data_IF_832236029902
#
_entry.id   IF_832236029902
#
_cell.length_a   1.000
_cell.length_b   1.000
_cell.length_c   1.000
_cell.angle_alpha   90.00
_cell.angle_beta   90.00
_cell.angle_gamma   90.00
#
_symmetry.space_group_name_H-M   'P 1'
#
loop_
_entity.id
_entity.type
_entity.pdbx_description
1 polymer ?
#
# COMPACT_ATOMS: atom_id res chain seq x y z
N UNK A 1 16.80 -7.05 -12.46
CA UNK A 1 17.90 -7.87 -11.52
C UNK A 1 17.13 -8.15 -10.35
N UNK A 2 17.43 -9.56 -10.08
CA UNK A 2 17.01 -10.05 -8.24
C UNK A 2 18.21 -9.38 -7.79
N UNK A 3 17.51 -8.68 -6.07
CA UNK A 3 18.50 -8.26 -5.37
C UNK A 3 17.52 -8.64 -4.07
N UNK A 4 18.50 -8.48 -2.75
CA UNK A 4 17.75 -9.02 -1.43
C UNK A 4 18.41 -8.27 -0.55
N UNK A 5 17.79 -7.41 0.41
CA UNK A 5 17.79 -6.41 1.76
C UNK A 5 17.38 -7.43 3.20
N UNK A 6 17.43 -6.60 4.16
CA UNK A 6 17.08 -7.54 5.17
C UNK A 6 17.04 -6.61 6.48
N UNK A 7 15.34 -6.50 6.84
CA UNK A 7 15.14 -5.04 7.18
C UNK A 7 14.51 -5.25 8.70
N UNK A 8 15.31 -4.96 9.53
CA UNK A 8 14.60 -4.94 11.05
C UNK A 8 13.75 -3.37 11.75
N UNK A 9 12.58 -4.13 11.92
CA UNK A 9 11.80 -2.57 12.22
C UNK A 9 10.79 -2.61 13.40
N UNK A 10 11.21 -3.56 14.44
CA UNK A 10 10.16 -4.20 15.24
C UNK A 10 9.70 -5.42 15.13
N UNK A 11 8.52 -5.44 15.34
CA UNK A 11 7.77 -6.89 15.10
C UNK A 11 7.51 -6.87 13.58
N UNK A 12 7.94 -8.25 12.72
CA UNK A 12 8.60 -8.37 11.62
C UNK A 12 7.03 -8.62 11.13
N UNK A 13 5.70 -9.01 11.69
CA UNK A 13 4.48 -8.96 10.98
C UNK A 13 4.01 -7.78 9.84
N UNK A 14 4.15 -6.75 10.93
CA UNK A 14 3.57 -5.02 9.75
C UNK A 14 4.82 -5.02 8.81
N UNK A 15 6.33 -5.26 9.15
CA UNK A 15 7.04 -5.17 7.92
C UNK A 15 6.66 -5.64 7.29
N UNK A 16 7.01 -7.22 7.05
CA UNK A 16 6.76 -8.16 6.34
C UNK A 16 5.31 -7.74 4.94
N UNK A 17 4.41 -7.23 6.01
CA UNK A 17 3.05 -7.06 5.13
C UNK A 17 3.42 -6.06 4.77
N UNK A 18 3.98 -5.05 4.91
CA UNK A 18 4.53 -3.46 4.21
C UNK A 18 5.05 -3.50 3.20
N UNK A 19 6.54 -4.40 3.03
CA UNK A 19 7.32 -4.52 2.30
C UNK A 19 6.67 -5.75 0.93
N UNK A 20 5.70 -6.58 1.26
CA UNK A 20 4.90 -7.13 0.38
C UNK A 20 4.56 -6.51 -0.70
N UNK A 21 3.45 -5.22 -0.46
CA UNK A 21 2.53 -4.86 -0.78
C UNK A 21 3.41 -3.76 -1.94
N UNK A 22 4.65 -3.10 -1.60
CA UNK A 22 5.88 -2.21 -2.67
C UNK A 22 5.47 -3.38 -4.11
N UNK A 23 5.09 -2.72 -5.15
CA UNK A 23 5.07 -3.23 -6.32
C UNK A 23 6.34 -3.50 -7.28
N UNK A 24 7.23 -4.37 -7.66
CA UNK A 24 8.80 -4.65 -7.55
C UNK A 24 9.20 -5.67 -6.59
N UNK A 25 8.87 -5.81 -5.33
CA UNK A 25 9.05 -6.71 -4.68
C UNK A 25 8.42 -8.16 -5.35
N UNK A 26 9.21 -9.14 -4.65
CA UNK A 26 9.00 -10.24 -5.84
C UNK A 26 8.40 -11.32 -4.46
N UNK A 27 9.64 -11.10 -3.23
CA UNK A 27 8.84 -12.20 -2.48
C UNK A 27 9.56 -11.64 -0.97
N UNK A 28 8.85 -12.14 -0.07
CA UNK A 28 9.30 -11.11 1.92
C UNK A 28 9.62 -12.78 2.40
N UNK A 29 9.90 -12.74 3.67
CA UNK A 29 10.28 -13.94 4.19
C UNK A 29 10.49 -13.01 5.64
N UNK A 30 9.73 -13.34 7.34
CA UNK A 30 10.21 -13.02 8.30
C UNK A 30 11.49 -14.34 8.64
N UNK A 31 12.00 -13.47 9.42
CA UNK A 31 13.06 -14.85 10.45
C UNK A 31 13.90 -14.07 11.45
N UNK A 32 15.06 -14.52 11.70
CA UNK A 32 16.06 -13.96 12.57
C UNK A 32 17.40 -13.69 12.57
N UNK A 33 17.84 -12.24 12.37
CA UNK A 33 19.10 -11.98 11.47
C UNK A 33 19.99 -11.60 12.72
N UNK A 34 21.00 -12.06 12.59
CA UNK A 34 21.98 -11.71 13.00
C UNK A 34 22.15 -12.25 14.39
N UNK A 35 21.85 -14.02 14.45
CA UNK A 35 22.01 -14.56 15.87
C UNK A 35 23.13 -15.03 15.81
N UNK A 36 23.26 -14.97 17.13
CA UNK A 36 24.87 -15.94 17.91
C UNK A 36 24.32 -17.57 17.63
N UNK A 37 23.16 -17.70 18.15
CA UNK A 37 23.21 -19.14 17.98
C UNK A 37 22.71 -19.87 16.61
N UNK A 38 22.63 -21.10 15.93
CA UNK A 38 22.37 -21.78 14.78
C UNK A 38 20.59 -21.49 15.01
N UNK A 39 20.18 -20.97 13.85
CA UNK A 39 18.33 -21.81 13.91
C UNK A 39 17.47 -21.47 15.25
N UNK A 40 18.20 -20.22 15.63
CA UNK A 40 17.10 -20.27 16.93
C UNK A 40 15.37 -20.29 16.79
N UNK A 41 14.94 -20.48 17.57
CA UNK A 41 13.36 -20.91 17.87
C UNK A 41 12.80 -19.75 17.98
N UNK A 42 11.52 -19.07 17.91
CA UNK A 42 11.11 -17.87 18.24
C UNK A 42 10.76 -17.68 20.21
N UNK A 43 10.85 -18.59 20.53
CA UNK A 43 10.91 -18.88 22.39
C UNK A 43 12.15 -18.30 22.74
N UNK A 44 13.40 -18.26 22.20
CA UNK A 44 14.95 -18.48 22.00
C UNK A 44 15.00 -17.01 22.36
N UNK A 45 14.65 -16.36 20.86
CA UNK A 45 14.50 -15.08 20.20
C UNK A 45 13.94 -14.47 21.55
N UNK A 46 12.70 -14.53 22.01
CA UNK A 46 12.34 -13.86 22.83
C UNK A 46 12.86 -13.62 24.00
N UNK A 47 13.52 -14.07 24.36
CA UNK A 47 14.47 -14.40 25.49
C UNK A 47 15.65 -13.18 25.97
N UNK A 48 15.79 -12.45 24.35
CA UNK A 48 17.14 -11.71 24.09
C UNK A 48 18.44 -12.32 24.09
N UNK A 49 18.49 -13.59 24.68
CA UNK A 49 19.91 -14.25 24.63
C UNK A 49 20.21 -14.55 23.33
N UNK A 50 19.58 -14.80 22.48
CA UNK A 50 19.95 -15.26 20.83
C UNK A 50 21.14 -14.15 20.29
N UNK A 51 20.78 -12.58 20.67
CA UNK A 51 21.54 -11.57 20.10
C UNK A 51 20.53 -11.16 18.27
N UNK A 52 19.70 -12.44 18.28
CA UNK A 52 19.11 -11.74 16.63
C UNK A 52 17.88 -10.92 16.84
N UNK A 53 17.76 -10.18 15.75
CA UNK A 53 16.68 -9.38 15.57
C UNK A 53 15.51 -10.09 15.04
N UNK A 54 14.65 -9.99 14.83
CA UNK A 54 13.17 -9.65 14.20
C UNK A 54 13.70 -9.10 13.09
N UNK A 55 13.30 -10.06 11.50
CA UNK A 55 13.73 -8.96 10.68
C UNK A 55 12.79 -9.92 9.54
N UNK A 56 12.55 -8.79 7.93
CA UNK A 56 12.17 -9.14 7.01
C UNK A 56 12.94 -9.40 5.55
N UNK A 57 13.33 -10.31 5.20
CA UNK A 57 14.27 -10.59 3.69
C UNK A 57 13.06 -10.01 2.87
N UNK A 58 13.73 -8.85 2.11
CA UNK A 58 12.71 -8.45 1.33
C UNK A 58 13.42 -8.82 -0.44
N UNK A 59 13.16 -9.60 -1.04
CA UNK A 59 13.64 -9.81 -2.32
C UNK A 59 12.80 -8.96 -3.56
N UNK A 60 13.99 -7.92 -4.00
CA UNK A 60 13.07 -6.76 -5.27
C UNK A 60 13.92 -7.34 -6.85
N UNK A 61 12.67 -6.52 -7.49
CA UNK A 61 13.33 -6.49 -9.08
C UNK A 61 13.96 -4.76 -9.03
N UNK A 62 14.98 -4.88 -9.53
CA UNK A 62 16.21 -3.62 -9.09
C UNK A 62 15.38 -2.47 -10.26
N UNK A 63 14.97 -3.07 -11.71
CA UNK A 63 14.88 -2.60 -12.52
C UNK A 63 13.26 -2.05 -12.38
N UNK A 64 12.58 -2.61 -10.96
CA UNK A 64 11.35 -2.12 -10.67
C UNK A 64 11.03 -1.32 -9.69
N UNK A 65 11.86 -1.27 -8.69
CA UNK A 65 11.98 -0.28 -7.55
C UNK A 65 13.50 -0.39 -6.88
N UNK A 66 13.62 1.13 -6.89
CA UNK A 66 14.68 1.33 -6.45
C UNK A 66 15.10 0.55 -4.63
N UNK A 67 16.65 0.56 -4.39
CA UNK A 67 16.65 0.68 -2.80
C UNK A 67 16.19 1.70 -2.21
N UNK A 68 16.59 2.88 -2.77
CA UNK A 68 16.05 3.83 -1.44
C UNK A 68 14.57 4.52 -1.48
N UNK A 69 13.86 3.73 -2.27
CA UNK A 69 12.34 3.78 -2.39
C UNK A 69 11.71 3.15 -1.26
N UNK A 70 12.30 1.30 -1.23
CA UNK A 70 12.11 1.10 -0.19
C UNK A 70 12.58 1.36 1.42
N UNK A 71 13.97 1.69 1.16
CA UNK A 71 14.15 2.43 2.80
C UNK A 71 13.72 3.52 2.70
N UNK A 72 12.89 4.68 2.13
CA UNK A 72 12.31 5.50 2.37
C UNK A 72 11.11 4.68 3.19
N UNK A 73 10.48 4.06 2.29
CA UNK A 73 9.49 3.38 3.12
C UNK A 73 9.40 3.03 4.46
N UNK A 74 10.30 1.87 4.60
CA UNK A 74 11.26 1.38 5.88
C UNK A 74 11.42 2.52 6.98
N UNK A 75 11.89 3.96 6.50
CA UNK A 75 12.02 4.45 7.86
C UNK A 75 11.33 5.04 8.05
N UNK A 76 9.91 5.27 7.17
CA UNK A 76 8.24 5.68 7.69
C UNK A 76 7.44 4.84 8.53
N UNK A 77 8.14 3.70 8.19
CA UNK A 77 7.28 2.73 9.19
C UNK A 77 7.65 2.77 11.16
N UNK A 78 9.27 3.01 11.09
CA UNK A 78 10.00 2.68 12.40
C UNK A 78 10.05 4.51 13.05
N UNK A 79 10.21 4.69 13.98
CA UNK A 79 10.94 5.45 14.59
C UNK A 79 12.41 5.04 15.13
N UNK A 80 13.09 5.78 14.06
CA UNK A 80 14.58 5.12 14.11
C UNK A 80 15.70 6.16 15.39
N UNK A 81 14.75 6.80 16.22
CA UNK A 81 15.70 7.04 17.34
C UNK A 81 15.46 5.95 18.57
N UNK A 82 14.53 5.05 18.44
CA UNK A 82 14.41 4.24 19.29
C UNK A 82 14.89 3.48 19.61
N UNK A 83 15.73 2.18 20.63
CA UNK A 83 16.41 1.69 21.36
C UNK A 83 15.85 0.31 21.44
N UNK A 84 15.86 -0.34 20.91
CA UNK A 84 15.03 -1.67 21.22
C UNK A 84 14.00 -1.84 21.38
N UNK A 85 13.20 -1.12 20.79
CA UNK A 85 11.47 -1.13 20.82
C UNK A 85 10.85 -0.32 19.95
N UNK A 86 9.98 -0.76 19.43
CA UNK A 86 8.90 -0.01 18.34
C UNK A 86 7.36 -0.37 18.85
N UNK A 87 6.89 0.69 18.64
CA UNK A 87 6.01 0.48 19.33
C UNK A 87 5.04 0.24 20.81
N UNK A 88 4.29 -0.79 20.97
CA UNK A 88 4.09 -1.64 21.94
C UNK A 88 5.36 -2.47 22.45
N UNK A 89 5.90 -2.97 21.53
CA UNK A 89 6.98 -4.11 21.55
C UNK A 89 8.39 -3.68 22.23
N UNK A 90 8.90 -4.01 22.84
CA UNK A 90 10.20 -3.97 23.70
C UNK A 90 11.05 -5.06 23.58
N UNK A 91 12.30 -5.16 23.23
CA UNK A 91 13.29 -6.16 23.41
C UNK A 91 14.69 -5.71 22.64
N UNK A 92 15.28 -6.36 22.48
CA UNK A 92 16.88 -6.23 21.55
C UNK A 92 16.46 -7.32 20.66
N UNK A 93 15.26 -7.98 19.93
CA UNK A 93 14.86 -8.86 19.15
C UNK A 93 14.32 -7.58 17.97
N UNK A 94 13.71 -6.52 18.82
CA UNK A 94 12.88 -5.66 18.16
C UNK A 94 13.49 -4.14 17.91
N UNK A 95 14.84 -4.43 17.79
CA UNK A 95 15.46 -2.83 17.38
C UNK A 95 15.84 -2.74 15.84
N UNK A 96 15.97 -1.87 15.26
CA UNK A 96 16.09 -1.81 13.80
C UNK A 96 17.40 -1.47 13.52
N UNK A 97 17.01 -2.16 11.79
CA UNK A 97 18.50 -2.81 11.56
C UNK A 97 18.33 -2.69 10.12
N UNK A 98 18.99 -1.97 9.15
CA UNK A 98 19.58 -2.28 7.76
C UNK A 98 20.30 -3.56 7.50
N UNK A 99 20.26 -4.90 6.89
CA UNK A 99 21.66 -5.95 6.91
C UNK A 99 21.31 -6.01 5.52
N UNK A 100 22.66 -5.89 5.04
CA UNK A 100 23.11 -5.82 3.58
C UNK A 100 23.97 -7.62 2.60
N UNK A 101 23.80 -7.51 1.86
CA UNK A 101 24.33 -8.64 1.03
C UNK A 101 25.19 -8.58 0.19
N UNK A 102 25.13 -7.04 -0.36
CA UNK A 102 25.75 -6.79 -1.42
C UNK A 102 26.20 -5.17 -0.93
N UNK A 103 27.83 -5.53 -0.78
CA UNK A 103 28.29 -3.84 -0.31
C UNK A 103 28.12 -3.06 -1.73
N UNK A 104 27.98 -3.42 -2.74
CA UNK A 104 27.29 -2.03 -3.76
C UNK A 104 26.07 -1.16 -3.04
N UNK A 105 25.36 -2.02 -2.12
CA UNK A 105 24.49 -1.42 -1.78
C UNK A 105 24.69 -0.05 -0.55
N UNK A 106 25.74 -0.24 0.32
CA UNK A 106 25.89 0.64 1.60
C UNK A 106 25.89 2.17 0.67
N UNK A 107 26.44 2.37 -0.43
CA UNK A 107 26.71 3.78 -0.46
C UNK A 107 25.05 4.55 -0.53
N UNK A 108 23.91 3.89 -1.27
CA UNK A 108 22.62 4.10 -0.71
C UNK A 108 21.90 4.15 0.22
N UNK A 109 22.22 3.12 1.36
CA UNK A 109 21.79 2.98 2.43
C UNK A 109 22.26 4.15 3.09
N UNK A 110 23.94 4.27 3.15
CA UNK A 110 24.47 5.83 3.90
C UNK A 110 23.75 6.71 3.31
N UNK A 111 23.28 7.33 2.00
CA UNK A 111 22.47 8.31 1.44
C UNK A 111 21.44 8.37 2.28
N UNK A 112 20.48 7.63 1.79
CA UNK A 112 19.22 7.94 3.02
C UNK A 112 19.03 7.37 4.31
N UNK A 113 19.80 7.06 5.20
CA UNK A 113 20.30 6.74 6.74
C UNK A 113 20.52 8.90 6.83
N UNK A 114 21.62 9.30 6.21
CA UNK A 114 21.90 10.24 6.05
C UNK A 114 21.02 11.48 5.66
N UNK A 115 19.62 11.17 5.15
CA UNK A 115 18.93 12.26 4.88
C UNK A 115 17.88 12.09 6.12
N UNK A 116 17.63 11.10 6.46
CA UNK A 116 16.66 10.75 7.32
C UNK A 116 17.54 11.42 8.92
N UNK A 117 18.96 11.17 9.53
CA UNK A 117 19.26 11.64 10.12
C UNK A 117 19.15 13.56 10.41
N UNK A 118 18.99 13.92 9.04
CA UNK A 118 19.01 15.53 8.95
C UNK A 118 17.57 15.49 9.66
N UNK A 119 16.50 15.01 9.52
CA UNK A 119 15.16 15.43 10.65
C UNK A 119 14.97 14.95 11.44
N UNK A 120 16.15 14.05 12.84
CA UNK A 120 16.29 14.32 13.70
C UNK A 120 17.41 14.84 14.38
N UNK A 121 16.66 15.41 15.80
CA UNK A 121 17.19 16.15 17.16
C UNK A 121 18.43 14.94 17.66
N UNK A 122 17.99 13.59 17.99
CA UNK A 122 18.55 12.48 18.32
C UNK A 122 19.36 11.34 17.70
N UNK A 123 20.44 10.78 17.49
CA UNK A 123 21.38 10.00 16.91
C UNK A 123 20.21 9.51 16.28
N UNK A 124 20.27 8.27 15.29
CA UNK A 124 19.46 7.08 15.13
C UNK A 124 20.41 5.97 15.26
N UNK A 125 18.87 5.08 15.87
CA UNK A 125 19.75 3.91 16.87
C UNK A 125 19.34 2.56 15.88
N UNK A 126 19.22 3.00 14.14
CA UNK A 126 18.70 2.06 13.05
C UNK A 126 20.40 1.39 13.13
N UNK A 127 21.13 0.12 13.16
CA UNK A 127 21.93 -0.74 12.87
C UNK A 127 22.10 -0.50 11.39
N UNK A 128 23.63 -0.39 10.74
CA UNK A 128 23.80 -0.64 9.16
C UNK A 128 25.14 -1.70 9.43
N UNK A 129 24.50 -2.39 8.73
CA UNK A 129 25.83 -3.77 8.47
C UNK A 129 25.67 -4.53 7.85
N UNK A 130 27.09 -5.50 7.15
CA UNK A 130 26.56 -6.89 6.46
C UNK A 130 25.83 -7.83 7.30
N UNK A 131 25.08 -8.50 6.49
CA UNK A 131 24.39 -9.77 7.03
C UNK A 131 25.16 -10.71 7.55
N UNK A 132 25.15 -11.36 8.52
CA UNK A 132 26.17 -12.56 8.99
C UNK A 132 25.38 -13.46 9.03
N UNK A 133 23.94 -13.67 9.09
CA UNK A 133 22.96 -14.70 9.00
C UNK A 133 21.32 -14.73 9.18
N UNK A 134 20.88 -15.52 8.39
CA UNK A 134 19.58 -14.91 8.46
C UNK A 134 18.89 -16.78 8.72
N UNK A 135 18.03 -16.71 9.89
CA UNK A 135 17.13 -18.05 10.03
C UNK A 135 15.78 -17.47 9.82
N UNK A 136 14.75 -18.52 8.84
CA UNK A 136 13.46 -18.01 8.06
C UNK A 136 12.84 -18.31 9.98
N UNK A 137 12.01 -17.72 10.48
CA UNK A 137 10.76 -17.64 11.18
C UNK A 137 10.04 -19.01 11.13
N UNK A 138 9.41 -19.25 12.09
CA UNK A 138 8.18 -20.63 11.90
C UNK A 138 7.05 -20.57 11.12
N UNK A 139 6.60 -21.55 10.24
CA UNK A 139 6.05 -21.04 9.30
C UNK A 139 4.45 -19.88 10.19
N UNK A 140 4.08 -20.42 11.18
CA UNK A 140 3.04 -19.40 11.85
C UNK A 140 3.03 -17.70 11.36
N UNK A 141 4.40 -17.46 11.59
CA UNK A 141 4.64 -16.57 11.38
C UNK A 141 4.87 -15.82 9.83
N UNK A 142 5.15 -16.46 8.91
CA UNK A 142 5.08 -16.41 7.87
C UNK A 142 3.90 -15.54 7.02
N UNK A 143 3.48 -14.45 6.51
CA UNK A 143 2.74 -13.91 6.49
C UNK A 143 0.97 -13.99 7.13
N UNK A 144 1.52 -13.38 8.28
CA UNK A 144 0.66 -13.48 9.40
C UNK A 144 -0.26 -12.97 8.94
N UNK A 145 -0.05 -10.96 8.80
CA UNK A 145 -1.24 -10.28 8.63
C UNK A 145 -2.24 -10.72 7.32
N UNK A 146 -1.52 -11.68 6.21
CA UNK A 146 -2.30 -12.14 5.28
C UNK A 146 -3.51 -12.89 5.86
N UNK A 147 -2.96 -14.03 6.70
CA UNK A 147 -3.69 -15.20 7.13
C UNK A 147 -4.48 -14.24 8.51
N UNK A 148 -3.91 -13.41 9.58
CA UNK A 148 -4.75 -13.08 10.29
C UNK A 148 -4.92 -11.24 10.01
N UNK A 149 -6.21 -10.43 9.08
CA UNK A 149 -6.19 -9.22 9.36
C UNK A 149 -6.72 -8.58 9.98
N UNK A 150 -6.95 -9.16 11.30
CA UNK A 150 -7.26 -8.17 12.21
C UNK A 150 -6.12 -8.50 13.57
N UNK A 151 -4.99 -8.96 13.04
CA UNK A 151 -3.87 -9.25 14.25
C UNK A 151 -3.32 -8.17 14.32
N UNK A 152 -2.10 -8.31 15.24
CA UNK A 152 -1.81 -6.85 15.92
C UNK A 152 -0.60 -6.14 14.95
N UNK A 153 -0.43 -4.88 14.83
CA UNK A 153 0.25 -4.30 13.65
C UNK A 153 0.90 -3.15 14.86
N UNK A 154 1.79 -3.00 14.81
CA UNK A 154 2.20 -1.66 14.95
C UNK A 154 2.61 -0.21 13.72
N UNK A 155 2.61 -0.93 12.51
CA UNK A 155 2.62 0.04 11.52
C UNK A 155 1.33 0.93 11.11
N UNK A 156 1.24 2.29 11.52
CA UNK A 156 0.34 3.32 10.66
C UNK A 156 -0.80 2.75 9.05
N UNK A 157 -1.71 2.27 9.06
CA UNK A 157 -2.42 1.60 8.09
C UNK A 157 -2.07 2.53 6.56
N UNK A 158 -2.29 3.56 6.75
CA UNK A 158 -2.16 4.58 5.62
C UNK A 158 -0.43 4.52 4.85
N UNK A 159 0.45 3.55 5.68
CA UNK A 159 1.62 3.20 4.97
C UNK A 159 1.66 2.29 3.98
N UNK A 160 0.46 1.45 4.12
CA UNK A 160 0.33 -0.08 3.35
C UNK A 160 -0.35 0.42 1.82
N UNK A 161 -0.88 1.66 1.76
CA UNK A 161 -1.81 2.32 0.36
C UNK A 161 -0.72 3.32 0.01
N UNK A 162 0.38 3.38 0.48
CA UNK A 162 1.83 4.11 0.29
C UNK A 162 2.69 3.47 -0.29
N UNK A 163 2.79 2.02 0.39
CA UNK A 163 3.43 1.11 -0.44
C UNK A 163 2.83 0.32 -1.67
N UNK A 164 1.71 -0.12 -1.53
CA UNK A 164 1.14 -0.20 -3.04
C UNK A 164 1.10 0.89 -4.14
N UNK A 165 1.87 2.12 -3.78
CA UNK A 165 1.88 3.48 -4.79
C UNK A 165 3.47 3.59 -4.99
N UNK A 166 4.00 3.02 -4.60
CA UNK A 166 5.59 3.43 -4.43
C UNK A 166 6.08 2.92 -5.60
N UNK A 167 5.75 1.91 -6.47
CA UNK A 167 6.61 2.02 -7.34
C UNK A 167 5.45 2.20 -8.79
N UNK A 168 4.78 2.93 -8.33
CA UNK A 168 3.90 3.33 -9.54
C UNK A 168 4.92 4.45 -10.19
N UNK A 169 5.31 4.38 -11.22
CA UNK A 169 6.50 5.19 -11.86
C UNK A 169 5.65 6.24 -11.72
N UNK A 170 6.29 7.38 -11.21
CA UNK A 170 5.77 8.56 -11.25
C UNK A 170 4.76 8.89 -12.07
N UNK A 171 3.61 9.19 -12.39
CA UNK A 171 2.10 9.34 -12.61
C UNK A 171 2.82 9.34 -13.91
N UNK A 172 2.31 7.79 -14.64
CA UNK A 172 2.95 7.53 -16.20
C UNK A 172 2.87 8.24 -16.89
N UNK A 173 3.67 8.67 -17.40
CA UNK A 173 3.99 10.24 -18.42
C UNK A 173 2.82 10.42 -19.21
N UNK A 174 2.13 11.79 -19.31
CA UNK A 174 0.94 11.56 -20.30
C UNK A 174 0.87 10.72 -21.45
N UNK A 175 2.26 10.82 -22.05
CA UNK A 175 2.73 9.63 -23.10
C UNK A 175 2.31 8.29 -22.28
N UNK A 176 3.08 7.55 -21.79
CA UNK A 176 2.65 6.20 -21.39
C UNK A 176 1.17 5.95 -20.38
N UNK A 177 0.29 7.21 -20.03
CA UNK A 177 -1.24 6.97 -20.26
C UNK A 177 -1.73 6.60 -21.54
N UNK A 178 -1.02 7.82 -22.71
CA UNK A 178 -2.60 7.67 -23.57
C UNK A 178 -1.60 6.53 -24.28
N UNK A 179 -0.44 5.99 -24.13
CA UNK A 179 -0.55 4.67 -24.99
C UNK A 179 -0.69 3.44 -24.03
N UNK A 180 -1.54 3.40 -22.99
CA UNK A 180 -2.18 1.81 -22.22
C UNK A 180 -3.60 2.54 -22.13
N UNK A 181 -4.07 3.55 -21.78
CA UNK A 181 -5.71 4.17 -21.85
C UNK A 181 -6.24 3.96 -22.92
N UNK A 182 -7.62 3.36 -23.52
CA UNK A 182 -8.28 3.55 -24.17
C UNK A 182 -8.75 4.95 -24.77
N UNK A 183 -9.22 5.21 -25.27
CA UNK A 183 -9.58 7.01 -25.90
C UNK A 183 -10.50 7.56 -25.13
N UNK A 184 -11.51 6.50 -24.93
CA UNK A 184 -12.29 6.51 -23.76
C UNK A 184 -11.83 7.04 -22.24
N UNK A 185 -11.26 6.14 -21.94
CA UNK A 185 -10.33 6.21 -20.21
C UNK A 185 -9.64 7.44 -20.83
N UNK A 186 -9.08 7.61 -21.75
CA UNK A 186 -8.15 9.02 -21.87
C UNK A 186 -9.05 9.93 -21.24
N UNK A 187 -9.99 10.44 -22.25
CA UNK A 187 -10.60 11.22 -22.38
C UNK A 187 -11.57 11.95 -21.09
N UNK A 188 -11.79 10.49 -20.03
CA UNK A 188 -12.80 10.79 -18.62
C UNK A 188 -11.66 11.51 -17.81
N UNK A 189 -10.55 10.05 -17.55
CA UNK A 189 -9.49 10.37 -16.45
C UNK A 189 -8.54 11.69 -16.48
N UNK A 190 -8.24 12.22 -18.00
CA UNK A 190 -7.37 13.15 -18.61
C UNK A 190 -7.57 14.70 -18.82
N UNK A 191 -8.92 14.74 -19.68
CA UNK A 191 -9.37 15.79 -19.97
C UNK A 191 -10.83 15.75 -19.47
N UNK A 192 -11.72 15.66 -18.55
CA UNK A 192 -12.83 15.74 -17.65
C UNK A 192 -14.01 15.57 -18.51
N UNK A 193 -13.72 14.26 -19.27
CA UNK A 193 -15.32 14.07 -20.17
C UNK A 193 -15.97 12.99 -19.61
N UNK A 194 -17.14 13.06 -19.77
CA UNK A 194 -18.23 12.12 -19.00
C UNK A 194 -18.63 11.00 -19.91
N UNK A 195 -18.59 9.84 -19.65
CA UNK A 195 -18.82 8.67 -20.20
C UNK A 195 -20.68 8.20 -20.52
N UNK A 196 -21.04 7.78 -21.40
CA UNK A 196 -22.58 7.97 -21.37
C UNK A 196 -23.17 7.05 -20.69
N UNK A 197 -24.24 7.54 -20.21
CA UNK A 197 -25.50 7.03 -18.89
C UNK A 197 -25.95 5.48 -19.60
N UNK A 198 -25.97 4.40 -18.86
CA UNK A 198 -26.78 3.04 -18.99
C UNK A 198 -25.31 2.24 -19.95
N UNK A 199 -24.54 3.10 -20.41
CA UNK A 199 -23.32 2.55 -21.57
C UNK A 199 -22.34 2.60 -21.38
N UNK A 200 -21.98 1.72 -19.74
CA UNK A 200 -20.62 1.31 -19.77
C UNK A 200 -20.59 0.39 -18.42
N UNK A 201 -19.08 -0.25 -18.30
CA UNK A 201 -19.04 -1.51 -18.08
C UNK A 201 -19.64 -1.46 -17.13
N UNK A 202 -19.51 -0.79 -15.68
CA UNK A 202 -19.92 -0.78 -14.26
C UNK A 202 -21.06 -0.53 -13.79
N UNK A 203 -21.85 0.04 -14.14
CA UNK A 203 -23.32 0.74 -14.26
C UNK A 203 -24.05 -0.72 -12.95
N UNK A 204 -23.93 -1.66 -13.87
CA UNK A 204 -24.46 -2.71 -13.46
C UNK A 204 -23.53 -3.92 -12.50
N UNK A 205 -22.43 -3.63 -12.81
CA UNK A 205 -21.14 -4.48 -12.03
C UNK A 205 -21.60 -4.33 -10.31
N UNK A 206 -22.41 -5.61 -9.70
CA UNK A 206 -22.19 -5.76 -8.04
C UNK A 206 -22.04 -6.88 -7.64
N UNK A 207 -20.92 -7.73 -8.08
CA UNK A 207 -20.05 -8.69 -7.90
C UNK A 207 -18.84 -8.59 -6.77
N UNK A 208 -19.19 -8.86 -5.73
CA UNK A 208 -17.77 -8.49 -4.61
C UNK A 208 -16.52 -8.26 -4.78
N UNK A 209 -16.30 -7.14 -4.64
CA UNK A 209 -14.83 -6.70 -5.20
C UNK A 209 -14.15 -5.19 -4.54
N UNK A 210 -13.68 -4.52 -5.27
CA UNK A 210 -13.09 -3.83 -5.22
C UNK A 210 -13.23 -2.74 -6.36
N UNK A 211 -13.37 -1.49 -6.55
CA UNK A 211 -12.90 -0.22 -7.64
C UNK A 211 -11.81 0.40 -7.42
N UNK A 212 -10.27 0.36 -8.56
CA UNK A 212 -9.58 1.08 -8.67
C UNK A 212 -9.14 1.72 -9.23
N UNK A 213 -8.64 3.06 -9.23
CA UNK A 213 -8.39 3.95 -10.53
C UNK A 213 -7.65 3.29 -11.22
N UNK A 214 -7.97 3.50 -12.53
CA UNK A 214 -7.53 2.55 -14.15
C UNK A 214 -5.89 3.33 -14.12
N UNK A 215 -6.14 4.67 -13.69
CA UNK A 215 -4.52 5.26 -13.93
C UNK A 215 -3.19 4.88 -13.51
N UNK A 216 -3.81 4.28 -12.28
CA UNK A 216 -2.53 4.04 -11.11
C UNK A 216 -2.42 3.28 -10.12
N UNK A 217 -4.20 2.43 -10.32
CA UNK A 217 -4.59 1.54 -9.34
C UNK A 217 -4.93 1.53 -7.65
N UNK A 218 -4.81 3.15 -7.38
CA UNK A 218 -5.47 2.90 -5.90
C UNK A 218 -6.60 2.67 -5.57
N UNK A 219 -6.91 1.89 -4.43
CA UNK A 219 -8.28 1.62 -4.04
C UNK A 219 -9.07 2.38 -3.49
N UNK A 220 -10.44 2.85 -4.47
CA UNK A 220 -10.77 3.75 -4.49
C UNK A 220 -12.71 3.88 -3.96
N UNK A 221 -12.86 2.60 -4.16
CA UNK A 221 -14.52 1.94 -4.00
C UNK A 221 -14.62 0.79 -3.55
N UNK A 222 -15.31 0.45 -2.93
CA UNK A 222 -15.79 -1.29 -2.22
C UNK A 222 -17.21 -1.63 -2.66
N UNK A 223 -17.57 -2.47 -3.44
CA UNK A 223 -18.72 -3.15 -3.86
C UNK A 223 -19.45 -3.04 -2.46
N UNK A 224 -19.51 -3.53 -1.88
CA UNK A 224 -20.74 -2.93 -0.36
C UNK A 224 -20.83 -2.00 0.06
N UNK A 225 -20.45 -0.69 -1.35
CA UNK A 225 -20.77 0.67 -0.95
C UNK A 225 -21.41 0.92 -2.33
N UNK A 226 -21.67 -0.20 -3.13
CA UNK A 226 -21.90 0.02 -3.98
C UNK A 226 -23.96 0.02 -4.43
N UNK A 227 -24.54 0.88 -4.94
CA UNK A 227 -25.77 0.54 -4.76
C UNK A 227 -26.48 1.35 -6.21
N UNK A 228 -27.60 0.64 -6.47
CA UNK A 228 -28.28 1.15 -7.80
C UNK A 228 -29.23 2.41 -7.92
N UNK A 229 -28.43 3.28 -8.02
CA UNK A 229 -28.81 5.28 -7.74
C UNK A 229 -29.94 5.16 -9.30
N UNK A 230 -29.93 4.45 -10.29
CA UNK A 230 -30.64 4.87 -11.67
C UNK A 230 -30.63 5.60 -12.07
N UNK A 231 -28.89 6.14 -11.98
CA UNK A 231 -28.40 7.46 -12.69
C UNK A 231 -27.89 6.92 -13.91
N UNK A 232 -27.45 5.72 -14.17
CA UNK A 232 -26.79 5.17 -15.29
C UNK A 232 -25.21 5.42 -15.75
N UNK A 233 -24.57 5.19 -13.89
CA UNK A 233 -22.92 5.19 -13.74
C UNK A 233 -23.34 4.52 -12.08
N UNK A 234 -22.03 3.96 -12.25
CA UNK A 234 -21.48 3.15 -10.69
C UNK A 234 -21.67 4.64 -9.83
N UNK A 235 -22.26 4.53 -8.66
CA UNK A 235 -23.25 4.74 -7.65
C UNK A 235 -22.49 4.05 -6.39
N UNK A 236 -21.81 4.87 -5.32
CA UNK A 236 -21.31 4.25 -4.24
C UNK A 236 -21.60 5.54 -3.16
N UNK A 237 -22.02 5.12 -1.76
CA UNK A 237 -22.13 5.61 -0.80
C UNK A 237 -20.83 6.89 0.00
N UNK A 238 -19.84 6.01 0.09
CA UNK A 238 -18.77 6.62 0.54
C UNK A 238 -17.19 5.86 -0.39
N UNK A 239 -15.95 6.25 -0.25
CA UNK A 239 -14.75 5.71 -0.51
C UNK A 239 -14.24 5.26 0.17
N UNK A 240 -13.39 4.36 0.37
CA UNK A 240 -12.56 3.45 0.86
C UNK A 240 -12.04 4.00 2.47
N UNK A 241 -11.46 5.14 2.02
CA UNK A 241 -10.58 6.71 2.79
C UNK A 241 -11.46 7.75 2.22
N UNK A 242 -11.62 8.80 2.67
CA UNK A 242 -11.84 10.09 2.49
C UNK A 242 -10.57 10.88 1.81
N UNK A 243 -9.41 10.28 2.28
CA UNK A 243 -8.34 11.22 1.75
C UNK A 243 -7.73 10.21 0.09
N UNK A 244 -8.55 9.31 -0.02
CA UNK A 244 -8.19 8.80 -1.40
C UNK A 244 -8.80 9.85 -2.50
N UNK A 245 -9.49 10.73 -2.37
CA UNK A 245 -10.41 11.63 -3.15
C UNK A 245 -9.99 12.82 -2.77
N UNK A 246 -10.04 13.81 -3.85
CA UNK A 246 -9.70 15.37 -3.91
C UNK A 246 -11.60 15.91 -4.38
N UNK A 247 -11.68 16.66 -3.96
CA UNK A 247 -12.89 17.68 -4.63
C UNK A 247 -12.66 19.03 -4.79
N UNK A 248 -13.59 19.69 -5.89
CA UNK A 248 -12.93 20.38 -6.69
C UNK A 248 -14.37 21.16 -7.03
N UNK A 249 -14.81 22.67 -7.25
CA UNK A 249 -15.88 23.10 -7.72
C UNK A 249 -16.08 23.29 -9.14
N UNK A 250 -16.84 22.54 -9.84
CA UNK A 250 -17.16 22.43 -11.42
C UNK A 250 -18.58 23.00 -11.81
N UNK A 251 -18.26 24.36 -12.34
CA UNK A 251 -19.04 25.29 -12.75
C UNK A 251 -18.93 25.44 -14.58
N UNK A 252 -18.50 23.90 -15.24
CA UNK A 252 -18.60 23.92 -16.49
C UNK A 252 -20.40 23.45 -16.54
N UNK A 253 -20.78 24.08 -18.41
CA UNK A 253 -21.98 23.91 -19.11
C UNK A 253 -23.02 24.75 -17.88
N UNK A 254 -22.69 25.70 -16.83
CA UNK A 254 -23.30 26.74 -16.80
C UNK A 254 -24.44 25.99 -15.00
N UNK A 255 -23.69 24.81 -14.56
CA UNK A 255 -24.06 23.94 -13.21
C UNK A 255 -23.03 24.24 -12.76
N UNK A 256 -23.32 24.36 -11.17
CA UNK A 256 -22.44 24.32 -9.90
C UNK A 256 -22.51 23.06 -9.57
N UNK A 257 -21.44 22.00 -9.86
CA UNK A 257 -21.27 20.26 -9.51
C UNK A 257 -19.84 20.46 -8.21
N UNK A 258 -19.63 19.36 -7.59
CA UNK A 258 -18.56 19.08 -6.94
C UNK A 258 -17.69 17.63 -7.79
N UNK A 259 -16.77 18.22 -8.29
CA UNK A 259 -16.05 16.97 -8.82
C UNK A 259 -15.53 16.41 -7.69
N UNK A 260 -15.21 15.16 -8.08
CA UNK A 260 -14.09 14.35 -7.73
C UNK A 260 -13.22 13.67 -8.49
N UNK A 261 -12.26 13.84 -7.76
CA UNK A 261 -10.31 13.35 -8.91
C UNK A 261 -9.75 12.31 -7.56
N UNK A 262 -9.37 11.70 -7.74
CA UNK A 262 -8.09 10.60 -7.55
C UNK A 262 -7.42 11.48 -6.45
N UNK A 263 -7.10 11.35 -5.45
CA UNK A 263 -5.73 12.33 -4.81
C UNK A 263 -4.25 11.70 -5.14
N UNK A 264 -4.14 10.78 -5.40
CA UNK A 264 -2.90 10.08 -5.99
C UNK A 264 -2.62 10.45 -7.60
N UNK A 265 -3.65 10.27 -8.21
CA UNK A 265 -3.05 10.41 -9.67
C UNK A 265 -3.60 11.91 -10.81
N UNK A 266 -5.00 12.61 -9.54
CA UNK A 266 -5.52 13.63 -10.40
C UNK A 266 -6.25 13.74 -11.23
N UNK A 267 -6.72 11.90 -11.54
CA UNK A 267 -7.52 11.86 -12.51
C UNK A 267 -8.51 12.09 -11.96
N UNK A 268 -10.01 12.90 -13.31
CA UNK A 268 -11.05 12.90 -12.87
C UNK A 268 -12.14 11.48 -12.77
N UNK A 269 -12.71 11.36 -11.74
CA UNK A 269 -13.43 10.15 -11.27
C UNK A 269 -14.95 10.36 -12.02
N UNK A 270 -15.85 11.29 -11.30
CA UNK A 270 -16.72 11.87 -11.78
C UNK A 270 -17.11 12.80 -10.79
N UNK A 271 -18.67 13.29 -9.59
CA UNK A 271 -18.95 14.20 -9.38
C UNK A 271 -19.83 13.33 -8.07
N UNK A 272 -19.82 14.00 -6.89
CA UNK A 272 -20.76 13.70 -5.53
C UNK A 272 -22.07 14.50 -5.21
N UNK A 273 -22.79 14.00 -5.10
CA UNK A 273 -24.16 14.89 -4.74
C UNK A 273 -24.59 14.57 -3.38
N UNK A 274 -25.28 15.59 -2.77
CA UNK A 274 -26.25 15.48 -1.56
C UNK A 274 -27.68 14.41 -1.70
N UNK A 275 -27.61 13.70 -2.74
CA UNK A 275 -28.95 13.24 -3.06
C UNK A 275 -28.84 11.37 -2.74
N UNK A 276 -27.66 10.89 -1.67
CA UNK A 276 -27.85 9.65 -1.45
C UNK A 276 -28.32 8.75 -0.32
N UNK A 277 -28.43 7.91 -0.02
CA UNK A 277 -29.03 7.68 0.89
C UNK A 277 -28.69 7.89 2.52
N UNK A 278 -29.71 8.56 2.87
CA UNK A 278 -29.48 9.15 4.06
C UNK A 278 -28.71 8.01 5.01
N UNK A 279 -29.08 7.01 5.25
CA UNK A 279 -28.36 6.28 6.12
C UNK A 279 -27.15 5.84 6.12
N UNK A 280 -26.81 6.01 5.10
CA UNK A 280 -24.87 6.41 4.33
C UNK A 280 -24.33 7.33 4.72
N UNK A 281 -25.11 8.31 5.09
CA UNK A 281 -24.57 10.17 5.07
C UNK A 281 -24.66 10.84 4.28
N UNK A 282 -25.89 9.84 2.97
CA UNK A 282 -26.57 11.17 2.14
C UNK A 282 -25.87 11.45 1.24
N UNK A 283 -24.63 10.95 1.19
CA UNK A 283 -23.74 11.53 -0.23
C UNK A 283 -24.16 10.55 -1.71
N UNK A 284 -23.86 10.50 -2.71
CA UNK A 284 -24.01 9.92 -4.08
C UNK A 284 -22.51 10.53 -4.68
N UNK A 285 -21.60 9.81 -4.83
CA UNK A 285 -20.61 9.50 -5.86
C UNK A 285 -21.11 8.90 -6.52
N UNK A 286 -21.25 9.45 -8.07
CA UNK A 286 -21.30 8.97 -9.66
C UNK A 286 -20.49 8.83 -10.05
N UNK A 287 -19.70 8.11 -10.05
CA UNK A 287 -18.31 7.95 -11.17
C UNK A 287 -18.19 7.38 -12.64
N UNK A 288 -17.13 7.75 -13.20
CA UNK A 288 -17.39 7.37 -14.35
C UNK A 288 -16.65 5.62 -14.43
N UNK A 289 -16.95 4.32 -15.39
CA UNK A 289 -16.65 3.31 -15.36
C UNK A 289 -15.28 2.90 -16.20
N UNK A 290 -15.33 4.47 -16.94
CA UNK A 290 -13.93 4.46 -17.43
C UNK A 290 -13.00 5.16 -16.33
N UNK A 291 -13.10 5.46 -15.75
CA UNK A 291 -11.88 6.13 -14.89
C UNK A 291 -11.69 5.24 -13.79
N UNK A 292 -12.58 3.93 -13.78
CA UNK A 292 -12.18 2.60 -12.63
C UNK A 292 -11.43 1.47 -13.16
N UNK A 293 -11.19 0.51 -12.35
CA UNK A 293 -10.76 -0.93 -13.10
C UNK A 293 -11.54 -1.89 -11.95
N UNK A 294 -12.27 -3.12 -12.17
CA UNK A 294 -12.43 -3.50 -11.14
C UNK A 294 -11.72 -4.76 -10.81
N UNK A 295 -12.07 -5.12 -9.90
CA UNK A 295 -11.03 -6.13 -8.79
C UNK A 295 -11.95 -6.75 -8.24
N UNK A 296 -12.76 -8.47 -8.61
CA UNK A 296 -13.25 -9.38 -7.99
C UNK A 296 -12.75 -10.08 -6.79
N UNK A 297 -13.46 -10.36 -5.64
CA UNK A 297 -13.05 -10.74 -4.24
C UNK A 297 -12.21 -11.62 -4.52
N UNK A 298 -12.55 -12.46 -5.46
CA UNK A 298 -11.35 -13.51 -5.61
C UNK A 298 -9.73 -13.42 -6.03
N UNK A 299 -9.60 -12.28 -7.01
CA UNK A 299 -8.63 -11.56 -7.29
C UNK A 299 -7.62 -10.84 -6.28
N UNK A 300 -8.69 -10.10 -5.54
CA UNK A 300 -7.75 -9.32 -3.92
C UNK A 300 -6.93 -9.38 -3.81
N UNK A 301 -6.07 -10.79 -3.28
CA UNK A 301 -5.25 -11.09 -2.81
C UNK A 301 -4.07 -11.49 -3.42
N UNK A 302 -4.32 -12.06 -4.97
CA UNK A 302 -3.30 -12.16 -5.92
C UNK A 302 -3.20 -10.90 -6.59
N UNK A 303 -3.61 -9.67 -6.60
CA UNK A 303 -3.55 -8.18 -6.82
C UNK A 303 -3.00 -7.37 -5.95
N UNK A 304 -2.57 -8.36 -4.65
CA UNK A 304 -1.81 -6.82 -3.85
C UNK A 304 -2.71 -6.72 -2.72
N UNK A 305 -4.37 -6.32 -3.00
CA UNK A 305 -5.24 -5.77 -1.97
C UNK A 305 -5.79 -6.60 -0.97
N UNK A 306 -5.13 -8.12 -0.36
CA UNK A 306 -5.68 -9.04 0.76
C UNK A 306 -6.14 -7.83 1.92
N UNK A 307 -5.79 -6.72 2.51
CA UNK A 307 -6.02 -6.09 3.37
C UNK A 307 -7.16 -5.54 3.30
N UNK A 308 -7.84 -5.36 1.82
CA UNK A 308 -9.08 -5.01 1.54
C UNK A 308 -9.77 -5.94 1.65
N UNK A 309 -9.44 -7.15 1.81
CA UNK A 309 -10.37 -8.35 2.09
C UNK A 309 -11.64 -8.07 2.66
N UNK A 310 -11.43 -7.45 4.22
CA UNK A 310 -12.27 -7.58 4.69
C UNK A 310 -13.58 -6.10 5.25
N UNK A 311 -13.38 -5.85 4.07
CA UNK A 311 -14.33 -4.37 3.76
C UNK A 311 -15.30 -4.52 2.45
N UNK A 312 -15.05 -5.97 1.98
CA UNK A 312 -15.69 -7.08 0.94
C UNK A 312 -16.42 -8.08 1.63
N UNK A 313 -17.64 -8.06 1.65
CA UNK A 313 -18.47 -9.05 1.65
C UNK A 313 -18.85 -9.93 0.54
N UNK A 314 -17.80 -11.41 0.78
CA UNK A 314 -18.24 -12.34 0.19
C UNK A 314 -19.57 -12.78 -0.18
N UNK A 315 -20.43 -12.11 0.24
CA UNK A 315 -21.56 -12.94 1.10
C UNK A 315 -23.18 -12.24 0.17
N UNK A 316 -23.00 -11.12 -0.31
CA UNK A 316 -23.73 -10.35 -1.20
C UNK A 316 -23.37 -10.02 -2.37
#
# INVERSE_FOLDING_TARGET
>A
MQKSIYLAAGCFWGTERLMSLIPGVTATRVGYANSSIPNPSYRQVCTGSTGAAEAVEVNYDSAQIGLSDILTLYFRSIDPTSVNRQGGDSGTQYRTGIYFTDAADLPVIQAVVATVARRHAAPLAVEVMPLVNFYPAEDYHQDYLVKNPGGYCHVNPALFDEARSLNRRPLSSKADLRARLTPLQWEVTQCGATERPFDNEYDHEFRPGIYVDITDGTPLFVSSRKYDSGCGWPAFTKPITDSSLTRHLDTSFGRRRTEVRSASSGAHLGHVFPDGPESEGGLRYCINSAALRFIPYSEMAAEGYSDLLPLVNPDE
#
